data_IF_391507739491
#
_entry.id   IF_391507739491
#
_cell.length_a   1.000
_cell.length_b   1.000
_cell.length_c   1.000
_cell.angle_alpha   90.00
_cell.angle_beta   90.00
_cell.angle_gamma   90.00
#
_symmetry.space_group_name_H-M   'P 1'
#
loop_
_entity.id
_entity.type
_entity.pdbx_description
1 polymer ?
#
# COMPACT_ATOMS: atom_id res chain seq x y z
N UNK A 1 -5.76 16.20 7.28
CA UNK A 1 -5.99 15.04 6.65
C UNK A 1 -5.06 13.78 7.96
N UNK A 2 -5.70 13.05 8.59
CA UNK A 2 -4.94 12.35 9.11
C UNK A 2 -4.07 11.21 8.68
N UNK A 3 -2.72 11.36 8.66
CA UNK A 3 -1.63 10.54 8.44
C UNK A 3 -1.64 8.77 9.70
N UNK A 4 -1.53 7.56 8.56
CA UNK A 4 -0.76 6.65 9.81
C UNK A 4 0.35 6.13 9.14
N UNK A 5 1.12 5.16 9.94
CA UNK A 5 2.35 5.05 10.07
C UNK A 5 2.80 4.29 8.70
N UNK A 6 1.52 3.42 8.56
CA UNK A 6 1.16 2.64 7.41
C UNK A 6 1.17 2.91 5.93
N UNK A 7 0.68 4.38 5.77
CA UNK A 7 0.66 5.67 4.39
C UNK A 7 2.03 5.54 3.67
N UNK A 8 1.54 5.17 2.35
CA UNK A 8 2.94 5.04 1.60
C UNK A 8 3.55 7.01 1.49
N UNK A 9 5.07 6.85 1.21
CA UNK A 9 5.39 7.69 0.91
C UNK A 9 5.21 8.86 -0.45
N UNK A 10 5.36 9.41 -0.49
CA UNK A 10 5.74 9.91 -1.70
C UNK A 10 6.28 9.24 -2.66
N UNK A 11 7.28 9.27 -2.82
CA UNK A 11 8.24 8.27 -3.13
C UNK A 11 7.94 7.04 -3.78
N UNK A 12 7.49 6.49 -2.53
CA UNK A 12 6.94 4.94 -2.81
C UNK A 12 5.63 5.29 -3.69
N UNK A 13 4.67 5.79 -3.09
CA UNK A 13 3.94 6.00 -3.89
C UNK A 13 4.24 6.35 -5.76
N UNK A 14 5.50 7.36 -6.01
CA UNK A 14 5.56 7.06 -7.27
C UNK A 14 6.03 6.57 -8.10
N UNK A 15 6.64 5.22 -6.85
CA UNK A 15 6.98 3.77 -7.69
C UNK A 15 6.03 3.00 -7.87
N UNK A 16 4.96 2.54 -7.72
CA UNK A 16 4.02 1.87 -7.90
C UNK A 16 2.87 2.33 -8.43
N UNK A 17 2.73 4.05 -8.95
CA UNK A 17 1.57 4.67 -9.43
C UNK A 17 1.15 3.64 -10.96
N UNK A 18 2.25 3.66 -11.39
CA UNK A 18 1.95 3.40 -12.89
C UNK A 18 1.26 2.32 -13.28
N UNK A 19 1.73 1.03 -12.03
CA UNK A 19 1.02 -0.01 -11.97
C UNK A 19 -0.25 0.36 -11.75
N UNK A 20 -0.65 0.84 -10.99
CA UNK A 20 -2.37 1.02 -10.57
C UNK A 20 -3.10 1.68 -11.13
N UNK A 21 -2.36 2.62 -11.83
CA UNK A 21 -3.45 3.93 -13.14
C UNK A 21 -2.49 3.84 -14.16
N UNK A 22 -3.27 2.73 -14.84
CA UNK A 22 -2.45 2.59 -16.25
C UNK A 22 -3.03 3.62 -17.41
N UNK A 23 -4.32 3.57 -16.90
CA UNK A 23 -5.39 4.53 -17.35
C UNK A 23 -5.97 5.78 -16.45
N UNK A 24 -5.53 6.80 -16.84
CA UNK A 24 -6.08 8.29 -16.46
C UNK A 24 -7.90 7.92 -16.24
N UNK A 25 -8.24 8.11 -14.92
CA UNK A 25 -9.65 8.24 -14.94
C UNK A 25 -9.74 9.05 -13.47
N UNK A 26 -11.35 9.39 -13.63
CA UNK A 26 -11.30 10.33 -12.89
C UNK A 26 -12.23 9.28 -11.36
N UNK A 27 -12.02 9.48 -10.19
CA UNK A 27 -12.51 8.61 -9.39
C UNK A 27 -12.72 9.19 -8.35
N UNK A 28 -13.53 9.03 -7.65
CA UNK A 28 -14.39 9.65 -6.23
C UNK A 28 -12.93 9.50 -5.18
N UNK A 29 -12.39 8.06 -4.89
CA UNK A 29 -11.02 7.82 -4.20
C UNK A 29 -10.30 7.59 -4.73
N UNK A 30 -9.23 8.49 -4.67
CA UNK A 30 -7.92 8.70 -5.40
C UNK A 30 -7.40 7.31 -5.07
N UNK A 31 -6.18 6.19 -5.54
CA UNK A 31 -5.79 5.22 -5.43
C UNK A 31 -4.83 5.27 -4.81
N UNK A 32 -4.45 6.21 -4.53
CA UNK A 32 -3.09 6.08 -3.07
C UNK A 32 -4.05 5.98 -1.79
N UNK A 33 -5.08 6.93 -1.95
CA UNK A 33 -6.07 6.51 -0.59
C UNK A 33 -6.22 5.08 -0.40
N UNK A 34 -6.63 4.22 -1.25
CA UNK A 34 -7.10 2.95 -1.95
C UNK A 34 -5.66 2.02 -1.04
N UNK A 35 -4.53 2.56 -1.81
CA UNK A 35 -3.64 1.64 -1.34
C UNK A 35 -3.42 1.59 0.30
N UNK A 36 -2.94 3.02 0.82
CA UNK A 36 -3.16 3.02 1.55
C UNK A 36 -3.61 2.26 2.82
N UNK A 37 -5.52 2.25 2.60
CA UNK A 37 -6.18 1.56 3.71
C UNK A 37 -6.19 0.31 3.73
N UNK A 38 -5.19 -0.41 2.30
CA UNK A 38 -4.85 -1.87 2.30
C UNK A 38 -3.81 -2.35 2.66
N UNK A 39 -2.60 -1.28 3.35
CA UNK A 39 -1.41 -1.42 3.77
C UNK A 39 -1.87 -1.07 5.57
N UNK A 40 -2.98 -0.60 5.81
CA UNK A 40 -2.93 0.07 7.09
C UNK A 40 -3.60 -1.54 7.85
N UNK A 41 -4.93 -1.75 7.10
CA UNK A 41 -5.25 -3.57 7.28
C UNK A 41 -4.00 -4.87 7.13
N UNK A 42 -3.39 -4.68 6.27
CA UNK A 42 -2.28 -5.44 6.31
C UNK A 42 -1.24 -5.53 7.86
N UNK A 43 -0.85 -4.04 7.51
CA UNK A 43 -0.07 -3.78 8.63
C UNK A 43 -0.87 -4.39 10.25
N UNK A 44 -2.26 -3.61 10.32
CA UNK A 44 -2.11 -3.85 11.72
C UNK A 44 -3.23 -4.98 11.88
N UNK A 45 -3.76 -5.83 10.87
CA UNK A 45 -4.52 -7.19 10.79
C UNK A 45 -5.61 -7.00 11.23
N UNK A 46 -6.68 -5.38 11.15
CA UNK A 46 -7.81 -5.22 11.84
C UNK A 46 -8.61 -5.44 10.83
N UNK A 47 -9.89 -5.99 11.56
CA UNK A 47 -10.79 -6.33 10.23
C UNK A 47 -11.56 -5.83 9.53
N UNK A 48 -11.76 -5.56 8.17
CA UNK A 48 -12.22 -4.95 7.12
C UNK A 48 -13.30 -3.68 7.80
N UNK A 49 -14.46 -3.93 8.50
CA UNK A 49 -15.37 -3.00 8.95
C UNK A 49 -14.85 -2.69 10.29
N UNK A 50 -13.52 -2.73 10.81
CA UNK A 50 -12.80 -1.34 11.58
C UNK A 50 -12.15 -1.07 10.95
N UNK A 51 -11.83 -0.61 9.54
CA UNK A 51 -11.17 0.20 9.04
C UNK A 51 -11.47 1.40 9.25
N UNK A 52 -10.12 2.54 9.76
CA UNK A 52 -10.80 4.06 10.29
C UNK A 52 -11.73 4.59 9.33
N UNK A 53 -13.05 5.61 9.28
CA UNK A 53 -13.10 6.29 8.83
C UNK A 53 -12.71 7.75 8.30
N UNK A 54 -11.45 7.50 8.33
CA UNK A 54 -10.46 8.74 7.73
C UNK A 54 -9.99 8.39 5.94
N UNK A 55 -10.15 7.08 6.33
CA UNK A 55 -9.87 6.26 5.03
C UNK A 55 -11.07 5.96 4.15
N UNK A 56 -11.32 5.58 2.95
CA UNK A 56 -12.27 5.51 2.23
C UNK A 56 -13.11 4.75 2.73
N UNK A 57 -14.62 4.48 2.50
CA UNK A 57 -15.61 3.30 3.20
C UNK A 57 -14.55 1.99 2.40
N UNK A 58 -14.66 1.60 3.54
CA UNK A 58 -14.09 -0.44 3.28
C UNK A 58 -14.46 -0.98 2.61
N UNK A 59 -15.91 -1.13 1.98
CA UNK A 59 -16.38 -1.44 0.81
C UNK A 59 -16.06 -1.84 -0.64
N UNK A 60 -15.05 -0.31 -0.46
CA UNK A 60 -14.72 0.34 -1.75
C UNK A 60 -13.60 -0.21 -1.71
N UNK A 61 -12.80 -0.03 -0.54
CA UNK A 61 -11.56 -0.81 -0.57
C UNK A 61 -11.68 -2.30 -1.00
N UNK A 62 -11.95 -2.81 -0.11
CA UNK A 62 -12.49 -4.20 -0.24
C UNK A 62 -11.97 -4.61 -1.89
N UNK A 63 -13.28 -3.96 -2.67
CA UNK A 63 -13.25 -4.26 -3.77
C UNK A 63 -12.13 -4.17 -4.38
N UNK A 64 -11.11 -2.49 -4.35
CA UNK A 64 -9.99 -3.25 -5.46
C UNK A 64 -8.90 -3.92 -4.97
N UNK A 65 -9.03 -4.47 -3.61
CA UNK A 65 -8.35 -5.30 -2.92
C UNK A 65 -8.47 -6.34 -3.80
N UNK A 66 -9.86 -7.28 -3.98
CA UNK A 66 -10.03 -8.17 -4.74
C UNK A 66 -9.64 -8.16 -5.79
N UNK A 67 -10.21 -6.78 -6.25
CA UNK A 67 -9.97 -7.02 -7.78
C UNK A 67 -8.23 -6.69 -8.38
N UNK A 68 -7.81 -6.19 -7.48
CA UNK A 68 -5.79 -6.62 -7.63
C UNK A 68 -5.42 -7.79 -7.44
N UNK A 69 -5.85 -8.28 -6.08
CA UNK A 69 -5.26 -9.94 -6.25
C UNK A 69 -5.88 -10.65 -7.44
N UNK A 70 -6.90 -10.65 -7.47
CA UNK A 70 -7.46 -11.54 -8.80
C UNK A 70 -6.41 -11.23 -10.37
N UNK A 71 -6.26 -9.97 -10.24
CA UNK A 71 -5.55 -9.41 -11.18
C UNK A 71 -4.11 -9.73 -11.63
N UNK A 72 -3.93 -10.23 -10.58
CA UNK A 72 -2.24 -10.06 -10.41
C UNK A 72 -1.27 -8.79 -10.05
N UNK A 73 -2.30 -7.70 -9.96
CA UNK A 73 -1.64 -6.47 -9.84
C UNK A 73 -1.10 -6.31 -8.66
N UNK A 74 -2.06 -6.66 -7.26
CA UNK A 74 -1.82 -6.95 -5.87
C UNK A 74 -0.34 -6.82 -6.12
N UNK A 75 0.06 -8.62 -6.42
CA UNK A 75 1.31 -8.82 -5.70
C UNK A 75 2.36 -8.28 -6.61
N UNK A 76 2.13 -7.77 -7.60
CA UNK A 76 3.24 -6.88 -8.39
C UNK A 76 3.18 -5.52 -7.92
N UNK A 77 2.72 -4.69 -7.43
CA UNK A 77 2.83 -4.01 -6.23
C UNK A 77 3.81 -3.83 -5.30
N UNK A 78 3.54 -5.06 -4.71
CA UNK A 78 4.26 -5.45 -3.48
C UNK A 78 5.84 -5.54 -3.67
N UNK A 79 5.62 -6.60 -4.78
CA UNK A 79 6.96 -6.87 -5.61
C UNK A 79 7.70 -5.74 -5.41
N UNK A 80 7.36 -4.78 -6.25
CA UNK A 80 7.87 -3.12 -6.51
C UNK A 80 8.17 -2.70 -5.32
N UNK A 81 7.02 -2.31 -4.03
CA UNK A 81 7.47 -1.43 -3.02
C UNK A 81 8.79 -2.43 -2.65
N UNK A 82 8.71 -3.77 -1.94
CA UNK A 82 9.71 -4.31 -1.78
C UNK A 82 10.94 -4.06 -2.03
N UNK A 83 11.12 -4.19 -3.26
CA UNK A 83 12.53 -3.73 -3.84
C UNK A 83 12.74 -2.41 -3.61
N UNK A 84 12.14 -1.64 -3.94
CA UNK A 84 12.64 -0.33 -3.44
C UNK A 84 12.95 -0.24 -2.31
N UNK A 85 12.34 -0.35 -1.20
CA UNK A 85 12.46 -0.67 0.32
C UNK A 85 14.20 -1.08 0.59
N UNK A 86 13.98 -2.47 -0.15
CA UNK A 86 15.31 -3.01 0.27
C UNK A 86 16.49 -2.06 -0.52
N UNK A 87 16.43 -1.41 -1.53
CA UNK A 87 17.51 -0.73 -2.30
C UNK A 87 17.67 0.27 -1.21
N UNK A 88 16.83 1.25 -0.73
CA UNK A 88 16.90 1.90 0.17
C UNK A 88 17.47 1.61 1.08
N UNK A 89 17.17 0.54 2.03
CA UNK A 89 17.90 0.16 2.72
C UNK A 89 19.44 -0.28 2.89
N UNK A 90 19.37 -0.75 1.56
CA UNK A 90 20.82 -0.98 1.30
C UNK A 90 22.18 -0.06 1.32
N UNK A 91 21.24 1.02 0.80
CA UNK A 91 22.19 2.45 0.62
C UNK A 91 22.43 3.29 1.94
N UNK A 92 21.52 2.92 3.34
CA UNK A 92 21.85 3.33 4.26
C UNK A 92 22.65 2.22 5.44
N UNK A 93 23.41 1.50 4.81
CA UNK A 93 24.43 0.92 5.49
C UNK A 93 23.81 -0.41 7.01
N UNK A 94 22.48 -0.10 6.97
CA UNK A 94 21.94 -0.58 8.04
C UNK A 94 21.43 -1.20 7.53
N UNK A 95 21.57 -2.85 7.47
CA UNK A 95 20.33 -3.47 7.04
C UNK A 95 20.17 -3.86 8.13
N UNK A 96 18.77 -3.29 8.73
CA UNK A 96 18.22 -3.41 9.55
C UNK A 96 16.89 -4.36 8.93
N UNK A 97 16.93 -5.61 9.37
CA UNK A 97 16.14 -7.07 9.92
C UNK A 97 14.39 -6.24 10.03
N UNK A 98 15.02 -4.82 10.91
CA UNK A 98 13.88 -4.16 11.52
C UNK A 98 12.61 -3.63 10.40
N UNK A 99 13.41 -2.99 9.33
CA UNK A 99 12.92 -2.28 8.01
C UNK A 99 11.77 -3.62 7.01
N UNK A 100 12.35 -4.79 7.42
CA UNK A 100 11.09 -5.45 6.36
C UNK A 100 10.27 -6.02 7.46
N UNK A 101 10.45 -6.60 8.54
CA UNK A 101 9.25 -6.38 10.10
C UNK A 101 8.25 -5.65 9.85
N UNK A 102 8.97 -4.75 9.77
CA UNK A 102 8.08 -3.26 10.13
C UNK A 102 7.21 -3.39 9.07
N UNK A 103 7.45 -3.49 7.84
CA UNK A 103 6.24 -4.15 6.85
C UNK A 103 5.18 -4.60 6.52
N UNK A 104 5.24 -5.65 7.64
CA UNK A 104 4.35 -6.84 7.72
C UNK A 104 4.68 -7.96 6.64
N UNK A 105 6.05 -8.30 6.21
CA UNK A 105 6.36 -8.86 5.33
C UNK A 105 6.98 -10.76 5.85
N UNK A 106 6.03 -10.57 6.97
CA UNK A 106 6.74 -12.51 7.73
C UNK A 106 5.84 -13.03 7.23
#
# INVERSE_FOLDING_TARGET
MTQYPTDLTEKQWQVIKNILEPQARNRKHPLKEIMNAILYINKTGCQWRMLPSDFAPWQTVYYYFRKWKLEGVFEEVMDTLHAFIRKQAGRQESPSLGIMDSLGLA
#
